data_IF_169182709721
#
_entry.id   IF_169182709721
#
_cell.length_a   1.000
_cell.length_b   1.000
_cell.length_c   1.000
_cell.angle_alpha   90.00
_cell.angle_beta   90.00
_cell.angle_gamma   90.00
#
_symmetry.space_group_name_H-M   'P 1'
#
loop_
_entity.id
_entity.type
_entity.pdbx_description
1 polymer ?
#
# COMPACT_ATOMS: atom_id res chain seq x y z
N UNK A 1 10.71 -2.42 -7.25
CA UNK A 1 9.79 -1.25 -7.07
C UNK A 1 10.62 -0.67 -6.17
N UNK A 2 11.39 0.89 -5.71
CA UNK A 2 11.73 1.32 -4.62
C UNK A 2 11.18 2.89 -4.77
N UNK A 3 10.96 3.21 -3.58
CA UNK A 3 10.34 4.60 -3.55
C UNK A 3 10.35 4.99 -1.94
N UNK A 4 10.30 6.37 -1.94
CA UNK A 4 9.68 7.35 -0.47
C UNK A 4 8.58 7.83 -0.79
N UNK A 5 7.86 7.60 0.34
CA UNK A 5 6.66 8.38 0.42
C UNK A 5 6.62 8.71 2.29
N UNK A 6 5.55 10.00 2.53
CA UNK A 6 4.94 10.49 3.51
C UNK A 6 4.75 9.51 4.11
N UNK A 7 4.60 9.29 5.73
CA UNK A 7 4.18 8.26 6.15
C UNK A 7 2.46 8.07 6.32
N UNK A 8 2.31 9.65 6.71
CA UNK A 8 0.81 10.21 7.18
C UNK A 8 -0.21 9.56 5.55
N UNK A 9 0.64 10.12 4.84
CA UNK A 9 -0.66 9.95 3.52
C UNK A 9 -0.08 9.02 2.92
N UNK A 10 0.61 8.04 2.92
CA UNK A 10 0.33 6.28 2.96
C UNK A 10 -0.68 5.78 3.84
N UNK A 11 -0.47 6.33 5.34
CA UNK A 11 -1.59 5.87 5.85
C UNK A 11 -2.71 6.11 5.55
N UNK A 12 -3.27 7.31 5.33
CA UNK A 12 -4.21 7.76 4.99
C UNK A 12 -5.17 6.96 3.65
N UNK A 13 -3.96 6.62 2.62
CA UNK A 13 -4.45 5.95 1.54
C UNK A 13 -4.85 4.09 2.23
N UNK A 14 -3.96 3.63 3.07
CA UNK A 14 -4.24 2.61 3.16
C UNK A 14 -5.27 2.10 4.26
N UNK A 15 -5.70 2.91 5.23
CA UNK A 15 -7.14 3.10 6.09
C UNK A 15 -8.26 3.19 4.85
N UNK A 16 -8.35 3.68 3.74
CA UNK A 16 -9.70 3.71 2.97
C UNK A 16 -9.27 2.30 2.21
N UNK A 17 -8.33 1.37 1.62
CA UNK A 17 -8.30 0.77 1.05
C UNK A 17 -8.36 -0.65 2.21
N UNK A 18 -8.34 -0.58 3.44
CA UNK A 18 -8.50 -1.78 4.35
C UNK A 18 -9.81 -1.50 4.52
N UNK A 19 -10.61 -0.90 4.32
CA UNK A 19 -12.42 -0.75 4.22
C UNK A 19 -12.59 -1.53 3.56
N UNK A 20 -12.24 -2.13 2.42
CA UNK A 20 -12.71 -2.81 1.44
C UNK A 20 -11.86 -4.25 1.49
N UNK A 21 -10.79 -4.48 1.86
CA UNK A 21 -10.21 -5.99 2.48
C UNK A 21 -10.84 -6.80 3.12
N UNK A 22 -11.32 -8.00 3.19
CA UNK A 22 -12.17 -8.96 4.15
C UNK A 22 -10.76 -10.00 4.61
N UNK A 23 -11.05 -9.62 5.80
CA UNK A 23 -9.94 -10.31 6.84
C UNK A 23 -10.02 -11.54 6.88
N UNK A 24 -11.12 -12.32 6.58
CA UNK A 24 -11.33 -14.34 6.21
C UNK A 24 -11.73 -14.11 4.40
N UNK A 25 -11.18 -13.39 4.08
CA UNK A 25 -11.43 -13.98 2.49
C UNK A 25 -11.00 -15.41 2.33
N UNK A 26 -11.79 -16.46 1.61
CA UNK A 26 -11.72 -17.54 0.93
C UNK A 26 -10.57 -17.51 0.54
N UNK A 27 -10.50 -16.79 -0.72
CA UNK A 27 -9.43 -16.29 -1.88
C UNK A 27 -8.57 -15.89 -1.33
N UNK A 28 -7.09 -16.18 -0.78
CA UNK A 28 -6.17 -15.28 0.11
C UNK A 28 -5.58 -14.30 -0.64
N UNK A 29 -5.26 -13.96 -1.78
CA UNK A 29 -4.28 -13.24 -2.59
C UNK A 29 -5.65 -11.77 -2.31
N UNK A 30 -7.10 -11.73 -2.01
CA UNK A 30 -7.83 -11.00 -1.79
C UNK A 30 -7.78 -10.42 -0.13
N UNK A 31 -6.92 -11.39 0.58
CA UNK A 31 -6.07 -10.50 1.77
C UNK A 31 -4.92 -9.14 1.85
N UNK A 32 -4.71 -9.26 0.49
CA UNK A 32 -3.95 -8.20 0.33
C UNK A 32 -3.94 -7.04 -0.78
N UNK A 33 -3.43 -6.02 -0.64
CA UNK A 33 -3.59 -4.94 -1.55
C UNK A 33 -2.36 -4.93 -2.44
N UNK A 34 -2.79 -4.33 -3.35
CA UNK A 34 -1.88 -3.95 -4.83
C UNK A 34 -1.02 -2.65 -3.91
N UNK A 35 -0.06 -2.50 -4.45
CA UNK A 35 1.08 -1.39 -4.49
C UNK A 35 1.84 -1.28 -5.75
N UNK A 36 1.60 -0.41 -6.12
CA UNK A 36 2.21 0.15 -7.34
C UNK A 36 2.78 1.18 -7.40
N UNK A 37 3.91 1.74 -7.95
CA UNK A 37 4.84 2.68 -7.87
C UNK A 37 4.85 2.84 -9.49
N UNK A 38 4.42 4.19 -10.00
CA UNK A 38 4.56 4.60 -10.91
C UNK A 38 4.27 6.22 -11.64
N UNK A 39 5.51 6.82 -11.78
CA UNK A 39 5.52 8.60 -12.08
C UNK A 39 5.55 8.91 -10.29
N UNK A 40 4.94 9.47 -10.05
CA UNK A 40 5.50 10.46 -9.04
C UNK A 40 4.61 10.19 -7.86
N UNK A 41 3.97 8.94 -7.71
CA UNK A 41 3.02 8.50 -6.81
C UNK A 41 2.81 7.28 -6.98
N UNK A 42 2.48 6.88 -5.76
CA UNK A 42 2.42 4.95 -5.53
C UNK A 42 0.59 4.99 -5.22
N UNK A 43 0.37 4.36 -6.17
CA UNK A 43 -1.15 3.71 -6.38
C UNK A 43 -1.53 2.41 -5.36
N UNK A 44 -2.66 2.37 -4.39
CA UNK A 44 -3.46 1.04 -3.75
C UNK A 44 -4.30 0.27 -4.54
N UNK A 45 -4.65 -0.69 -4.25
CA UNK A 45 -5.43 -1.10 -5.27
C UNK A 45 -6.16 -1.99 -3.95
N UNK A 46 -7.59 -2.07 -3.42
CA UNK A 46 -8.27 -3.35 -2.82
C UNK A 46 -9.29 -3.75 -3.46
N UNK A 47 -9.50 -5.15 -3.42
CA UNK A 47 -10.94 -5.66 -4.12
C UNK A 47 -11.77 -6.80 -3.07
N UNK A 48 -12.87 -7.05 -3.02
CA UNK A 48 -13.43 -8.27 -2.63
C UNK A 48 -14.22 -9.18 -3.47
N UNK A 49 -13.98 -8.50 -4.99
CA UNK A 49 -14.54 -9.04 -6.09
C UNK A 49 -15.88 -8.33 -6.58
N UNK A 50 -16.31 -7.72 -5.67
CA UNK A 50 -17.64 -7.38 -5.66
C UNK A 50 -17.35 -5.32 -6.04
N UNK A 51 -16.96 -4.65 -5.03
CA UNK A 51 -16.12 -3.53 -5.21
C UNK A 51 -14.65 -3.87 -5.17
N UNK A 52 -14.04 -2.33 -5.98
CA UNK A 52 -13.21 -2.20 -6.21
C UNK A 52 -12.52 -0.64 -5.58
N UNK A 53 -11.39 -0.43 -4.66
CA UNK A 53 -10.98 0.94 -4.58
C UNK A 53 -9.46 0.52 -5.30
N UNK A 54 -9.27 2.23 -5.65
CA UNK A 54 -8.12 2.47 -6.35
C UNK A 54 -7.88 3.69 -5.52
N UNK A 55 -6.68 3.76 -5.14
CA UNK A 55 -6.65 5.33 -4.58
C UNK A 55 -4.38 5.47 -4.92
N UNK A 56 -4.73 6.84 -4.69
CA UNK A 56 -2.97 6.98 -4.59
C UNK A 56 -2.81 8.15 -3.88
N UNK A 57 -1.15 8.26 -3.58
CA UNK A 57 -0.31 9.36 -2.95
C UNK A 57 0.96 9.46 -3.03
N UNK A 58 1.48 10.91 -3.24
CA UNK A 58 2.86 11.13 -4.03
C UNK A 58 3.42 10.59 -3.08
N UNK A 59 4.65 10.32 -4.17
CA UNK A 59 5.67 9.59 -3.35
C UNK A 59 7.02 9.82 -4.96
N UNK A 60 8.28 9.76 -4.25
CA UNK A 60 9.32 9.68 -4.96
C UNK A 60 9.56 8.69 -5.67
N UNK A 61 9.34 7.89 -6.69
CA UNK A 61 9.93 6.77 -7.25
C UNK A 61 10.99 6.70 -8.27
N UNK A 62 11.83 6.10 -7.36
CA UNK A 62 13.43 5.74 -7.46
C UNK A 62 12.92 4.61 -8.88
N UNK A 63 12.35 3.42 -8.39
CA UNK A 63 12.35 2.67 -9.59
C UNK A 63 10.26 2.35 -9.36
N UNK A 64 10.13 2.14 -10.92
CA UNK A 64 9.00 1.63 -10.70
C UNK A 64 8.83 0.24 -10.75
N UNK A 65 7.42 -0.45 -10.38
CA UNK A 65 7.20 -1.99 -10.34
C UNK A 65 5.83 -1.94 -8.88
N UNK A 66 5.17 -2.63 -9.22
CA UNK A 66 4.14 -3.03 -8.44
C UNK A 66 4.04 -4.49 -7.55
N UNK A 67 3.75 -4.71 -5.81
CA UNK A 67 3.61 -5.89 -5.28
C UNK A 67 2.40 -5.63 -4.61
N UNK A 68 2.20 -6.92 -4.50
CA UNK A 68 1.08 -7.63 -3.36
C UNK A 68 1.65 -7.83 -1.86
N UNK A 69 0.90 -6.55 -0.73
CA UNK A 69 1.32 -7.10 0.35
C UNK A 69 -0.19 -7.22 1.05
N UNK A 70 0.10 -8.13 2.43
CA UNK A 70 -0.64 -8.53 3.16
C UNK A 70 -1.42 -6.92 3.73
N UNK A 71 -2.56 -6.68 3.53
CA UNK A 71 -2.77 -5.04 3.58
C UNK A 71 -3.17 -4.84 5.20
N UNK A 72 -3.71 -6.16 6.16
CA UNK A 72 -3.44 -5.43 7.53
C UNK A 72 -2.13 -5.49 8.46
N UNK A 73 -1.57 -6.09 7.53
CA UNK A 73 0.23 -6.17 8.51
C UNK A 73 0.32 -5.22 8.13
N UNK A 74 0.76 -4.93 6.42
CA UNK A 74 1.20 -3.65 6.05
C UNK A 74 0.91 -2.31 6.99
N UNK A 75 -0.84 -2.50 7.27
CA UNK A 75 -1.36 -1.29 7.37
C UNK A 75 -0.87 -1.10 8.77
N UNK A 76 -0.69 -1.88 9.84
CA UNK A 76 -0.46 -1.57 11.20
C UNK A 76 0.97 -1.49 11.14
N UNK A 77 2.20 -1.95 10.49
CA UNK A 77 3.84 -1.54 9.72
C UNK A 77 3.49 0.05 9.63
N UNK A 78 2.42 0.65 8.92
CA UNK A 78 3.10 2.01 8.57
C UNK A 78 2.11 2.64 9.27
N UNK A 79 1.08 2.32 10.31
CA UNK A 79 0.96 2.91 11.58
C UNK A 79 1.86 3.22 12.53
N UNK A 80 2.50 2.52 12.60
CA UNK A 80 3.61 2.65 13.89
C UNK A 80 4.42 3.43 13.73
N UNK A 81 4.90 3.79 12.54
CA UNK A 81 6.22 4.75 11.33
C UNK A 81 5.22 6.64 11.45
N UNK A 82 4.00 6.35 11.30
CA UNK A 82 3.28 7.56 10.85
C UNK A 82 3.05 8.43 12.11
N UNK A 83 3.96 8.08 13.02
CA UNK A 83 3.91 8.95 14.49
C UNK A 83 5.19 10.19 14.13
N UNK A 84 6.28 9.79 13.07
CA UNK A 84 7.00 10.39 13.27
C UNK A 84 6.84 11.49 11.60
N UNK A 85 7.50 12.20 11.50
CA UNK A 85 7.38 13.34 9.97
C UNK A 85 8.34 12.69 9.04
N UNK A 86 9.23 11.51 9.13
CA UNK A 86 10.00 11.18 8.42
C UNK A 86 9.41 10.52 7.28
N UNK A 87 9.94 10.14 6.46
CA UNK A 87 10.10 9.83 4.94
C UNK A 87 9.98 8.19 4.80
N UNK A 88 9.22 7.25 4.24
CA UNK A 88 9.13 5.71 4.53
C UNK A 88 9.90 5.33 3.42
N UNK A 89 10.85 4.45 3.34
CA UNK A 89 11.37 4.05 1.93
C UNK A 89 11.05 2.47 1.95
N UNK A 90 10.52 2.07 0.56
CA UNK A 90 10.23 0.41 0.21
C UNK A 90 10.63 0.57 -0.94
N UNK A 91 11.35 -1.09 -0.49
CA UNK A 91 12.29 -1.64 -1.61
C UNK A 91 11.37 -2.75 -1.60
N UNK A 92 11.52 -3.11 -2.96
CA UNK A 92 11.23 -4.65 -3.11
C UNK A 92 12.32 -5.51 -3.83
N UNK A 93 13.06 -6.43 -2.78
CA UNK A 93 14.30 -7.17 -2.62
C UNK A 93 13.50 -8.27 -3.97
N UNK A 94 14.47 -8.44 -4.87
CA UNK A 94 14.78 -9.42 -5.73
C UNK A 94 15.77 -10.72 -5.15
N UNK A 95 14.88 -11.80 -5.17
CA UNK A 95 15.93 -12.61 -5.06
C UNK A 95 16.35 -12.80 -6.30
#
# INVERSE_FOLDING_TARGET
MDIRVDARALQSELNLALGIVESKATIPILSNLLLKAEGDHVELAATDLEVTLRTRCPAEVVSPGGITVPARKFGSIVRAFATSDAPLSLKTTAE
#
